data_IF_961990681333
#
_entry.id   IF_961990681333
#
_cell.length_a   1.000
_cell.length_b   1.000
_cell.length_c   1.000
_cell.angle_alpha   90.00
_cell.angle_beta   90.00
_cell.angle_gamma   90.00
#
_symmetry.space_group_name_H-M   'P 1'
#
loop_
_entity.id
_entity.type
_entity.pdbx_description
1 polymer ?
#
# COMPACT_ATOMS: atom_id res chain seq x y z
N UNK A 1 -12.57 -26.99 42.22
CA UNK A 1 -13.62 -27.33 41.17
C UNK A 1 -12.49 -27.85 39.82
N UNK A 2 -12.73 -29.28 39.49
CA UNK A 2 -11.89 -29.64 38.69
C UNK A 2 -11.90 -29.98 37.48
N UNK A 3 -10.76 -30.02 36.80
CA UNK A 3 -10.36 -30.29 35.40
C UNK A 3 -10.48 -31.45 34.52
N UNK A 4 -11.88 -32.03 34.73
CA UNK A 4 -12.47 -33.10 33.86
C UNK A 4 -13.08 -32.77 32.80
N UNK A 5 -14.07 -31.56 32.95
CA UNK A 5 -14.97 -31.25 32.66
C UNK A 5 -14.63 -31.02 30.84
N UNK A 6 -13.75 -30.98 30.33
CA UNK A 6 -13.06 -30.55 29.21
C UNK A 6 -12.81 -31.30 28.05
N UNK A 7 -12.88 -32.84 28.47
CA UNK A 7 -12.88 -33.80 27.39
C UNK A 7 -13.78 -34.38 26.99
N UNK A 8 -14.77 -34.17 27.46
CA UNK A 8 -16.31 -34.45 27.16
C UNK A 8 -16.89 -33.82 25.79
N UNK A 9 -16.40 -32.80 25.41
CA UNK A 9 -17.00 -32.43 24.27
C UNK A 9 -16.71 -32.22 22.62
N UNK A 10 -15.34 -32.86 22.97
CA UNK A 10 -14.39 -32.54 21.48
C UNK A 10 -14.99 -34.55 20.52
N UNK A 11 -15.40 -35.09 21.03
CA UNK A 11 -15.85 -36.57 20.63
C UNK A 11 -17.24 -36.53 20.16
N UNK A 12 -17.72 -35.66 19.66
CA UNK A 12 -19.53 -35.88 18.77
C UNK A 12 -19.63 -35.26 17.60
N UNK A 13 -18.37 -34.54 16.61
CA UNK A 13 -18.54 -34.12 15.65
C UNK A 13 -17.96 -35.09 14.48
N UNK A 14 -17.01 -35.88 14.92
CA UNK A 14 -16.47 -36.57 14.15
C UNK A 14 -16.92 -38.11 13.43
N UNK A 15 -18.57 -38.44 13.35
CA UNK A 15 -19.22 -39.19 13.55
C UNK A 15 -20.53 -38.92 12.69
N UNK A 16 -20.63 -38.14 11.49
CA UNK A 16 -21.87 -38.07 10.40
C UNK A 16 -21.34 -37.68 9.36
N UNK A 17 -21.26 -37.98 8.53
CA UNK A 17 -21.29 -38.30 6.80
C UNK A 17 -20.69 -39.29 5.92
N UNK A 18 -20.82 -40.60 5.96
CA UNK A 18 -19.96 -40.98 4.88
C UNK A 18 -21.82 -41.76 4.43
N UNK A 19 -21.78 -41.92 3.18
CA UNK A 19 -22.43 -42.45 1.95
C UNK A 19 -23.65 -41.92 1.22
N UNK A 20 -23.72 -41.26 -0.19
CA UNK A 20 -25.02 -42.04 -1.31
C UNK A 20 -23.98 -41.55 -2.19
N UNK A 21 -23.71 -42.82 -3.19
CA UNK A 21 -24.32 -43.53 -4.16
C UNK A 21 -24.22 -43.07 -5.53
N UNK A 22 -23.54 -43.51 -6.62
CA UNK A 22 -23.25 -43.78 -8.05
C UNK A 22 -24.68 -43.66 -8.67
N UNK A 23 -24.71 -44.00 -10.21
CA UNK A 23 -25.64 -44.32 -11.05
C UNK A 23 -25.67 -42.69 -12.01
N UNK A 24 -25.79 -42.65 -13.15
CA UNK A 24 -25.92 -42.91 -14.59
C UNK A 24 -24.51 -42.29 -15.32
N UNK A 25 -23.82 -42.69 -16.91
CA UNK A 25 -23.75 -43.44 -17.59
C UNK A 25 -24.29 -42.69 -18.91
N UNK A 26 -24.04 -42.16 -20.21
CA UNK A 26 -24.46 -42.56 -21.65
C UNK A 26 -22.79 -41.12 -21.83
N UNK A 27 -21.82 -41.89 -22.40
CA UNK A 27 -22.02 -42.53 -23.69
C UNK A 27 -22.04 -41.61 -24.89
N UNK A 28 -21.16 -41.49 -25.89
CA UNK A 28 -20.51 -41.40 -27.63
C UNK A 28 -19.52 -41.06 -27.62
N UNK A 29 -18.45 -41.90 -27.97
CA UNK A 29 -18.08 -42.47 -29.17
C UNK A 29 -17.50 -42.14 -30.25
N UNK A 30 -16.16 -42.94 -30.15
CA UNK A 30 -14.75 -42.73 -30.88
C UNK A 30 -15.15 -42.85 -32.10
N UNK A 31 -15.05 -42.51 -33.49
CA UNK A 31 -14.31 -42.37 -35.10
C UNK A 31 -12.96 -42.38 -35.77
N UNK A 32 -11.74 -43.11 -34.90
CA UNK A 32 -10.50 -42.90 -36.14
C UNK A 32 -10.91 -44.35 -36.81
N UNK A 33 -10.72 -44.11 -38.01
CA UNK A 33 -10.84 -45.43 -39.15
C UNK A 33 -9.56 -44.66 -40.18
N UNK A 34 -8.30 -44.63 -40.17
CA UNK A 34 -7.05 -45.41 -40.68
C UNK A 34 -7.65 -46.38 -42.15
N UNK A 35 -7.18 -46.56 -42.99
CA UNK A 35 -6.94 -47.27 -44.18
C UNK A 35 -6.05 -47.57 -45.17
N UNK A 36 -5.19 -47.84 -45.39
CA UNK A 36 -3.94 -47.42 -47.11
C UNK A 36 -5.00 -48.23 -48.22
N UNK A 37 -4.25 -48.29 -49.38
CA UNK A 37 -3.53 -49.02 -50.29
C UNK A 37 -4.46 -49.27 -51.70
N UNK A 38 -3.57 -49.04 -52.79
CA UNK A 38 -3.33 -49.83 -53.42
C UNK A 38 -3.98 -49.57 -54.67
N UNK A 39 -3.37 -49.34 -56.14
CA UNK A 39 -3.52 -50.06 -57.18
C UNK A 39 -3.71 -49.16 -58.36
N UNK A 40 -2.88 -48.72 -58.94
CA UNK A 40 -2.43 -48.53 -60.51
C UNK A 40 -2.95 -49.84 -61.39
N UNK A 41 -2.80 -49.98 -63.07
CA UNK A 41 -1.96 -49.12 -63.72
C UNK A 41 -2.98 -49.47 -65.35
N UNK A 42 -2.76 -48.06 -66.30
CA UNK A 42 -2.91 -48.78 -67.77
C UNK A 42 -2.58 -47.10 -68.31
N UNK A 43 -1.42 -46.77 -69.07
CA UNK A 43 -0.57 -46.93 -70.11
C UNK A 43 -1.29 -46.84 -71.61
N UNK A 44 -0.91 -45.64 -72.26
CA UNK A 44 -0.88 -45.21 -73.95
C UNK A 44 -0.78 -43.61 -73.65
N UNK A 45 -0.25 -43.45 -74.88
CA UNK A 45 1.05 -43.50 -75.61
C UNK A 45 1.68 -42.22 -75.76
N UNK A 46 3.10 -42.12 -76.02
CA UNK A 46 4.15 -41.19 -76.92
C UNK A 46 3.53 -40.01 -77.32
N UNK A 47 4.33 -38.45 -77.00
CA UNK A 47 4.97 -38.06 -77.66
C UNK A 47 6.19 -37.56 -77.18
N UNK A 48 7.54 -37.90 -78.02
CA UNK A 48 8.65 -37.26 -77.67
C UNK A 48 8.97 -36.17 -78.18
N UNK A 49 9.13 -34.92 -77.69
CA UNK A 49 9.60 -33.72 -78.42
C UNK A 49 10.61 -33.34 -77.67
N UNK A 50 11.97 -33.36 -77.99
CA UNK A 50 13.42 -33.27 -77.51
C UNK A 50 13.21 -31.61 -77.89
N UNK A 51 13.48 -30.94 -76.55
CA UNK A 51 13.30 -29.18 -76.02
C UNK A 51 14.88 -29.09 -76.20
N UNK A 52 15.52 -28.38 -76.57
CA UNK A 52 17.23 -28.47 -76.53
C UNK A 52 16.93 -27.67 -75.16
N UNK A 53 18.39 -27.81 -74.79
CA UNK A 53 18.68 -26.74 -73.45
C UNK A 53 19.09 -25.61 -73.92
N UNK A 54 18.86 -24.52 -73.30
CA UNK A 54 19.27 -23.17 -74.11
C UNK A 54 19.64 -23.04 -72.82
N UNK A 55 21.24 -22.83 -72.27
CA UNK A 55 21.24 -22.06 -71.27
C UNK A 55 21.01 -21.01 -71.11
N UNK A 56 20.05 -20.32 -70.63
CA UNK A 56 19.62 -18.99 -70.58
C UNK A 56 20.75 -18.70 -69.58
N UNK A 57 21.33 -17.85 -69.48
CA UNK A 57 22.31 -17.09 -68.28
C UNK A 57 21.13 -16.19 -67.72
N UNK A 58 20.68 -16.76 -66.63
CA UNK A 58 19.53 -16.29 -65.39
C UNK A 58 20.82 -15.20 -65.02
N UNK A 59 20.57 -13.77 -65.56
CA UNK A 59 20.86 -12.28 -64.66
C UNK A 59 20.11 -12.64 -63.28
N UNK A 60 20.58 -13.23 -62.43
CA UNK A 60 20.70 -12.91 -60.80
C UNK A 60 19.99 -11.49 -60.61
N UNK A 61 18.44 -11.63 -61.07
CA UNK A 61 17.91 -9.99 -60.84
C UNK A 61 19.28 -9.23 -59.18
N UNK A 62 19.25 -8.22 -58.93
CA UNK A 62 20.04 -7.21 -57.97
C UNK A 62 19.49 -7.30 -56.79
N UNK A 63 19.66 -7.72 -55.59
CA UNK A 63 19.34 -7.95 -53.96
C UNK A 63 17.86 -6.74 -53.77
N UNK A 64 18.77 -5.27 -54.22
CA UNK A 64 17.66 -4.30 -54.38
C UNK A 64 16.69 -3.99 -55.44
N UNK A 65 16.74 -4.55 -56.08
CA UNK A 65 15.39 -4.23 -57.37
C UNK A 65 14.84 -5.52 -56.57
N UNK A 66 14.63 -6.71 -56.36
CA UNK A 66 13.70 -7.29 -55.29
C UNK A 66 13.09 -6.97 -54.38
N UNK A 67 14.08 -5.89 -53.14
CA UNK A 67 13.60 -5.24 -52.28
C UNK A 67 13.03 -4.23 -53.02
N UNK A 68 13.30 -3.70 -53.66
CA UNK A 68 11.88 -2.52 -54.19
C UNK A 68 10.67 -2.80 -54.70
N UNK A 69 10.87 -4.24 -55.32
CA UNK A 69 9.61 -4.97 -55.78
C UNK A 69 8.63 -5.53 -55.16
N UNK A 70 9.46 -5.70 -53.96
CA UNK A 70 8.55 -6.24 -52.40
C UNK A 70 8.41 -4.99 -51.78
N UNK A 71 9.14 -3.78 -51.70
CA UNK A 71 8.56 -2.57 -51.03
C UNK A 71 7.03 -2.22 -52.13
N UNK A 72 6.90 -2.10 -53.42
CA UNK A 72 5.85 -1.22 -53.94
C UNK A 72 4.88 -2.48 -54.18
N UNK A 73 5.10 -4.39 -54.12
CA UNK A 73 4.03 -4.99 -53.81
C UNK A 73 3.26 -5.12 -52.60
N UNK A 74 4.00 -4.64 -51.82
CA UNK A 74 3.42 -4.98 -49.97
C UNK A 74 2.71 -3.75 -49.74
N UNK A 75 1.14 -4.00 -49.05
CA UNK A 75 0.34 -3.30 -48.77
C UNK A 75 0.44 -2.01 -47.86
N UNK A 76 1.63 -3.05 -46.58
CA UNK A 76 2.20 -2.60 -45.79
C UNK A 76 3.62 -0.72 -46.14
N UNK A 77 3.80 -1.26 -46.94
CA UNK A 77 4.89 0.19 -47.74
C UNK A 77 4.25 1.12 -48.71
N UNK A 78 2.79 0.75 -48.97
CA UNK A 78 2.11 1.60 -49.97
C UNK A 78 2.45 2.95 -49.65
N UNK A 79 2.73 3.43 -48.16
CA UNK A 79 2.58 4.86 -48.26
C UNK A 79 4.00 5.42 -48.55
N UNK A 80 5.37 4.52 -48.49
CA UNK A 80 6.34 4.99 -48.76
C UNK A 80 6.34 5.07 -50.30
N UNK A 81 5.45 4.36 -51.24
CA UNK A 81 5.61 4.40 -52.42
C UNK A 81 5.12 5.51 -53.18
N UNK A 82 3.50 5.59 -52.65
CA UNK A 82 3.04 6.96 -52.34
C UNK A 82 3.73 8.37 -52.90
N UNK A 83 4.81 8.20 -51.42
CA UNK A 83 5.79 9.15 -51.17
C UNK A 83 6.48 9.27 -52.00
N UNK A 84 6.92 8.25 -53.05
CA UNK A 84 8.21 8.30 -53.92
C UNK A 84 7.98 8.10 -55.11
N UNK A 85 6.53 8.51 -55.33
CA UNK A 85 5.73 8.41 -56.86
C UNK A 85 5.42 10.12 -56.99
N UNK A 86 5.72 11.10 -55.69
CA UNK A 86 5.18 12.26 -55.68
C UNK A 86 3.70 12.10 -55.55
N UNK A 87 2.53 11.16 -55.38
CA UNK A 87 1.27 11.59 -55.02
C UNK A 87 0.84 11.54 -53.84
N UNK A 88 2.59 11.86 -53.22
CA UNK A 88 2.10 12.06 -51.46
C UNK A 88 2.46 13.08 -51.02
N UNK A 89 1.72 14.18 -51.38
CA UNK A 89 1.50 15.18 -49.72
C UNK A 89 0.53 14.32 -48.77
N UNK A 90 1.57 13.49 -48.02
CA UNK A 90 1.10 12.73 -46.90
C UNK A 90 0.57 14.18 -46.07
N UNK A 91 -0.81 14.24 -46.57
CA UNK A 91 -1.34 15.20 -45.19
C UNK A 91 -1.00 14.30 -43.56
N UNK A 92 -0.36 14.79 -42.80
CA UNK A 92 0.10 14.32 -41.82
C UNK A 92 -1.48 14.30 -41.47
N UNK A 93 -2.09 12.80 -40.77
CA UNK A 93 -2.98 12.37 -40.61
C UNK A 93 -4.24 14.06 -39.99
N UNK A 94 -4.91 14.80 -40.82
CA UNK A 94 -5.79 16.11 -40.39
C UNK A 94 -5.90 16.04 -39.01
N UNK A 95 -5.78 16.41 -37.78
CA UNK A 95 -5.95 16.76 -36.47
C UNK A 95 -7.03 16.81 -36.77
N UNK A 96 -8.21 15.95 -36.77
CA UNK A 96 -9.51 16.05 -36.67
C UNK A 96 -9.63 16.71 -35.34
N UNK A 97 -10.19 18.00 -35.57
CA UNK A 97 -10.28 19.32 -34.11
C UNK A 97 -9.34 20.06 -33.15
N UNK A 98 -9.20 21.37 -34.09
CA UNK A 98 -8.30 22.18 -33.41
C UNK A 98 -8.45 21.80 -31.40
N UNK A 99 -9.43 21.48 -30.92
CA UNK A 99 -9.87 21.61 -29.32
C UNK A 99 -8.88 20.05 -29.83
N UNK A 100 -8.41 19.13 -29.79
CA UNK A 100 -7.61 17.91 -30.01
C UNK A 100 -6.35 17.86 -29.70
N UNK A 101 -6.20 19.16 -30.55
CA UNK A 101 -4.31 19.31 -31.23
C UNK A 101 -4.06 20.47 -29.65
N UNK A 102 -4.67 21.43 -29.26
CA UNK A 102 -5.09 21.99 -27.72
C UNK A 102 -5.04 20.31 -26.84
N UNK A 103 -5.84 20.28 -26.64
CA UNK A 103 -5.63 18.84 -25.95
C UNK A 103 -4.17 18.87 -25.71
N UNK A 104 -4.10 17.71 -26.97
CA UNK A 104 -2.59 17.27 -27.17
C UNK A 104 -1.18 17.82 -27.04
N UNK A 105 -1.67 19.45 -26.92
CA UNK A 105 -0.50 20.56 -26.43
C UNK A 105 -0.60 20.64 -24.74
N UNK A 106 -1.75 20.30 -23.96
CA UNK A 106 -1.71 20.59 -22.79
C UNK A 106 -0.45 19.76 -21.77
N UNK A 107 -0.24 20.15 -20.98
CA UNK A 107 1.41 19.84 -20.56
C UNK A 107 0.84 19.16 -19.74
N UNK A 108 -0.39 18.92 -19.20
CA UNK A 108 -0.80 17.87 -18.46
C UNK A 108 -0.62 16.83 -19.24
N UNK A 109 -1.74 16.52 -20.49
CA UNK A 109 -1.78 15.73 -21.23
C UNK A 109 -0.90 15.38 -21.75
N UNK A 110 0.50 15.92 -22.33
CA UNK A 110 1.81 15.43 -22.20
C UNK A 110 1.97 14.13 -21.16
N UNK A 111 2.06 14.97 -19.98
CA UNK A 111 2.53 13.94 -18.62
C UNK A 111 1.66 13.40 -18.64
N UNK A 112 0.55 13.11 -18.63
CA UNK A 112 -0.50 11.74 -18.34
C UNK A 112 -0.25 10.99 -19.40
N UNK A 113 0.28 11.08 -20.63
CA UNK A 113 0.56 10.05 -21.86
C UNK A 113 1.77 9.61 -21.84
N UNK A 114 2.37 10.25 -21.62
CA UNK A 114 3.84 9.98 -21.48
C UNK A 114 4.89 9.54 -19.87
N UNK A 115 3.98 9.38 -19.37
CA UNK A 115 4.09 9.10 -17.73
C UNK A 115 3.36 7.82 -16.61
N UNK A 116 2.02 8.74 -17.19
CA UNK A 116 0.91 7.46 -16.69
C UNK A 116 0.46 6.56 -17.44
N UNK A 117 0.98 6.40 -18.70
CA UNK A 117 0.32 5.84 -19.10
C UNK A 117 1.50 5.03 -19.83
N UNK A 118 1.38 3.28 -19.80
CA UNK A 118 2.50 2.65 -20.48
C UNK A 118 2.14 2.93 -21.95
N UNK A 119 3.44 3.31 -23.32
CA UNK A 119 3.30 2.90 -24.46
C UNK A 119 3.85 1.75 -25.16
N UNK A 120 2.59 1.44 -26.33
CA UNK A 120 3.04 -0.32 -26.46
C UNK A 120 4.19 0.03 -27.07
N UNK A 121 4.75 0.61 -27.51
CA UNK A 121 6.04 0.81 -28.99
C UNK A 121 7.42 0.94 -27.89
N UNK A 122 7.34 0.97 -26.77
CA UNK A 122 8.68 0.68 -25.74
C UNK A 122 8.74 -0.61 -25.37
N UNK A 123 8.22 -1.46 -25.45
CA UNK A 123 7.71 -2.95 -25.14
C UNK A 123 8.58 -3.75 -26.36
N UNK A 124 9.19 -2.92 -27.63
CA UNK A 124 9.91 -4.11 -28.17
C UNK A 124 10.79 -2.56 -29.05
N UNK A 125 11.98 -3.29 -29.58
CA UNK A 125 12.88 -2.51 -30.31
C UNK A 125 12.75 -2.42 -31.64
N UNK A 126 13.66 -1.93 -32.44
CA UNK A 126 13.43 -1.54 -33.99
C UNK A 126 14.31 -2.81 -34.41
N UNK A 127 15.07 -2.75 -34.38
CA UNK A 127 15.82 -3.77 -35.36
C UNK A 127 15.05 -4.88 -36.60
N UNK A 128 13.75 -5.69 -35.41
CA UNK A 128 13.25 -6.32 -35.96
C UNK A 128 12.08 -6.96 -35.52
N UNK A 129 10.64 -6.36 -36.27
CA UNK A 129 9.62 -6.58 -35.47
C UNK A 129 8.38 -6.89 -36.68
N UNK A 130 7.77 -8.20 -35.92
CA UNK A 130 6.19 -8.57 -36.71
C UNK A 130 5.36 -7.66 -36.46
N UNK A 131 4.38 -8.45 -36.97
CA UNK A 131 2.94 -7.64 -36.67
C UNK A 131 2.36 -7.98 -35.30
N UNK A 132 2.32 -9.42 -34.90
CA UNK A 132 2.57 -10.24 -33.57
C UNK A 132 3.07 -9.62 -32.67
N UNK A 133 4.31 -9.30 -32.58
CA UNK A 133 5.28 -8.25 -31.41
C UNK A 133 4.46 -7.45 -31.49
N UNK A 134 3.71 -6.36 -32.24
CA UNK A 134 3.34 -4.89 -32.01
C UNK A 134 1.89 -5.46 -31.50
N UNK A 135 0.86 -6.08 -31.51
CA UNK A 135 -0.04 -6.56 -30.97
C UNK A 135 -0.03 -6.79 -30.00
N UNK A 136 0.86 -7.65 -29.50
CA UNK A 136 1.32 -8.33 -28.30
C UNK A 136 1.79 -7.59 -27.77
N UNK A 137 2.70 -6.35 -27.63
CA UNK A 137 2.62 -5.00 -27.08
C UNK A 137 1.82 -4.43 -26.64
N UNK A 138 0.49 -4.30 -27.49
CA UNK A 138 -0.41 -3.51 -27.25
C UNK A 138 -1.24 -4.11 -25.87
N UNK A 139 -1.65 -5.50 -26.14
CA UNK A 139 -2.29 -6.24 -24.93
C UNK A 139 -1.11 -6.05 -23.63
N UNK A 140 0.28 -6.46 -23.98
CA UNK A 140 0.82 -6.15 -22.21
C UNK A 140 0.44 -4.58 -22.14
N UNK A 141 1.28 -3.31 -22.39
CA UNK A 141 1.09 -2.24 -22.33
C UNK A 141 -0.79 -1.81 -21.70
N UNK A 142 -1.70 -2.42 -22.09
CA UNK A 142 -3.50 -2.21 -21.96
C UNK A 142 -3.35 -2.83 -20.72
N UNK A 143 -2.60 -4.20 -19.72
CA UNK A 143 -2.40 -4.77 -18.92
C UNK A 143 -1.77 -3.82 -17.95
N UNK A 144 -1.03 -3.41 -17.92
CA UNK A 144 -0.20 -2.88 -16.85
C UNK A 144 -0.89 -1.38 -16.92
N UNK A 145 -0.98 -1.32 -17.89
CA UNK A 145 -2.18 0.63 -17.83
C UNK A 145 -3.58 0.05 -16.94
N UNK A 146 -3.47 -0.48 -16.78
CA UNK A 146 -5.32 -1.59 -15.63
C UNK A 146 -4.69 -1.53 -14.39
N UNK A 147 -3.83 -2.40 -14.64
CA UNK A 147 -2.96 -2.38 -12.87
C UNK A 147 -2.36 -1.14 -12.24
N UNK A 148 -1.48 -0.77 -12.93
CA UNK A 148 -1.58 1.04 -12.49
C UNK A 148 -2.57 1.47 -12.34
N UNK A 149 -3.70 1.61 -12.63
CA UNK A 149 -5.15 2.77 -12.51
C UNK A 149 -5.64 2.07 -11.47
N UNK A 150 -5.53 0.87 -11.44
CA UNK A 150 -6.11 0.12 -9.95
C UNK A 150 -5.15 1.06 -8.84
N UNK A 151 -3.89 0.66 -8.78
CA UNK A 151 -2.89 1.08 -8.36
C UNK A 151 -3.00 2.80 -7.54
N UNK A 152 -3.25 3.06 -8.80
CA UNK A 152 -3.28 5.11 -8.58
C UNK A 152 -4.48 4.83 -7.23
N UNK A 153 -5.66 4.48 -7.65
CA UNK A 153 -6.73 5.07 -6.65
C UNK A 153 -6.51 3.95 -5.58
N UNK A 154 -5.99 3.14 -5.37
CA UNK A 154 -6.36 2.16 -3.88
C UNK A 154 -4.91 3.29 -3.06
N UNK A 155 -4.03 3.54 -3.82
CA UNK A 155 -2.85 4.21 -3.01
C UNK A 155 -3.44 5.99 -3.05
N UNK A 156 -4.39 6.65 -3.34
CA UNK A 156 -4.79 7.69 -3.86
C UNK A 156 -5.18 8.10 -1.98
N UNK A 157 -6.02 7.64 -1.36
CA UNK A 157 -6.22 8.48 -0.27
C UNK A 157 -4.94 7.88 0.95
N UNK A 158 -4.24 7.06 0.70
CA UNK A 158 -2.83 7.10 1.68
C UNK A 158 -2.47 8.11 1.32
N UNK A 159 -1.70 8.33 -0.15
CA UNK A 159 -1.30 9.69 -0.12
C UNK A 159 -1.92 10.99 -0.01
N UNK A 160 -2.90 10.70 0.43
CA UNK A 160 -3.30 12.55 0.51
C UNK A 160 -3.74 12.21 1.79
N UNK A 161 -4.38 11.34 2.47
CA UNK A 161 -4.47 11.50 3.95
C UNK A 161 -3.05 11.97 4.63
N UNK A 162 -1.57 10.87 3.98
CA UNK A 162 -0.79 11.32 4.55
C UNK A 162 -0.19 13.12 4.79
N UNK A 163 -0.38 13.49 3.48
CA UNK A 163 -0.28 15.13 3.79
C UNK A 163 -1.38 16.05 3.30
N UNK A 164 -2.51 15.68 3.94
CA UNK A 164 -3.87 16.08 4.27
C UNK A 164 -3.07 17.56 5.40
N UNK A 165 -1.96 17.56 6.20
CA UNK A 165 -1.76 18.55 7.15
C UNK A 165 -1.05 19.80 6.31
N UNK A 166 -0.85 19.32 5.39
CA UNK A 166 -0.25 20.72 4.62
C UNK A 166 -1.30 21.25 3.64
N UNK A 167 -2.64 20.75 4.32
CA UNK A 167 -4.31 21.54 3.42
C UNK A 167 -4.30 20.41 2.38
N UNK A 168 -5.89 20.66 2.07
CA UNK A 168 -6.12 19.44 0.87
C UNK A 168 -5.72 20.05 -0.41
N UNK A 169 -5.96 21.49 -1.12
CA UNK A 169 -5.15 21.66 -2.05
C UNK A 169 -3.24 20.93 -2.75
N UNK A 170 -2.72 21.08 -1.14
CA UNK A 170 -1.08 20.78 -1.79
C UNK A 170 -1.39 19.76 -1.27
N UNK A 171 -2.07 18.80 -0.67
CA UNK A 171 -2.15 16.81 -0.38
C UNK A 171 -2.32 16.54 -1.73
N UNK A 172 -3.31 17.01 -2.23
CA UNK A 172 -4.45 16.59 -3.42
C UNK A 172 -3.12 16.41 -4.96
N UNK A 173 -2.35 17.70 -4.69
CA UNK A 173 -1.70 17.77 -5.67
C UNK A 173 0.17 17.12 -5.14
N UNK A 174 0.14 16.89 -4.33
CA UNK A 174 1.08 16.16 -3.46
C UNK A 174 0.81 14.63 -4.28
N UNK A 175 -0.61 13.70 -3.89
CA UNK A 175 -0.38 12.42 -3.97
C UNK A 175 -0.78 12.55 -5.67
N UNK A 176 -1.59 13.60 -6.53
CA UNK A 176 -0.90 13.09 -7.82
C UNK A 176 0.31 12.56 -8.47
N UNK A 177 1.03 13.43 -7.44
CA UNK A 177 2.72 13.34 -8.47
C UNK A 177 3.05 12.48 -7.88
N UNK A 178 2.89 11.56 -6.52
CA UNK A 178 3.57 10.79 -5.88
C UNK A 178 2.80 9.42 -6.56
N UNK A 179 1.76 9.21 -6.80
CA UNK A 179 1.36 8.13 -7.92
C UNK A 179 1.91 8.41 -9.38
N UNK A 180 1.99 9.87 -9.98
CA UNK A 180 2.99 9.56 -11.32
C UNK A 180 4.34 8.77 -11.26
N UNK A 181 5.11 8.89 -10.05
CA UNK A 181 6.27 9.11 -10.10
C UNK A 181 6.16 7.16 -9.57
N UNK A 182 5.48 6.45 -8.86
CA UNK A 182 5.58 5.04 -8.75
C UNK A 182 4.88 4.09 -10.06
N UNK A 183 3.84 5.06 -10.31
CA UNK A 183 3.72 4.54 -11.98
C UNK A 183 4.80 4.69 -13.18
N UNK A 184 5.30 5.69 -13.34
CA UNK A 184 6.62 5.78 -13.76
C UNK A 184 7.91 4.93 -13.71
N UNK A 185 8.15 4.70 -12.29
CA UNK A 185 8.70 3.88 -12.17
C UNK A 185 8.21 2.80 -12.22
N UNK A 186 7.24 2.08 -12.48
CA UNK A 186 6.61 0.71 -12.56
C UNK A 186 6.88 0.19 -14.27
N UNK A 187 6.23 1.55 -14.57
CA UNK A 187 6.82 1.67 -16.30
C UNK A 187 7.87 1.00 -16.90
N UNK A 188 8.71 1.96 -16.16
CA UNK A 188 10.41 1.61 -16.63
C UNK A 188 10.62 0.37 -16.56
N UNK A 189 10.32 -0.32 -15.18
CA UNK A 189 11.25 -1.49 -14.54
C UNK A 189 10.00 -2.67 -15.77
N UNK A 190 9.15 -2.66 -16.00
CA UNK A 190 8.37 -3.32 -16.90
C UNK A 190 8.94 -2.89 -18.43
N UNK A 191 9.23 -2.00 -18.91
CA UNK A 191 9.90 -1.77 -20.55
C UNK A 191 11.62 -1.77 -20.17
N UNK A 192 11.76 -1.70 -19.07
CA UNK A 192 13.12 -2.46 -19.19
C UNK A 192 13.62 -4.15 -19.07
N UNK A 193 12.26 -4.73 -18.56
CA UNK A 193 12.52 -6.22 -19.06
C UNK A 193 12.63 -7.23 -20.23
N UNK A 194 11.52 -5.80 -20.89
CA UNK A 194 11.52 -6.30 -22.39
C UNK A 194 12.52 -5.90 -23.18
N UNK A 195 13.25 -5.25 -22.84
CA UNK A 195 14.48 -4.48 -23.05
C UNK A 195 15.41 -5.65 -23.16
N UNK A 196 15.65 -6.74 -22.85
CA UNK A 196 16.55 -7.93 -22.67
C UNK A 196 16.79 -8.33 -24.27
N UNK A 197 17.62 -8.56 -24.79
CA UNK A 197 17.85 -9.03 -26.12
C UNK A 197 18.88 -10.72 -25.88
N UNK A 198 19.15 -10.77 -26.79
CA UNK A 198 19.89 -12.81 -26.76
C UNK A 198 21.11 -12.53 -25.89
N UNK A 199 21.47 -11.71 -25.36
CA UNK A 199 22.94 -11.30 -24.80
C UNK A 199 22.75 -10.62 -23.55
N UNK A 200 21.31 -10.60 -22.87
CA UNK A 200 21.29 -9.97 -21.76
C UNK A 200 21.36 -10.82 -20.79
N UNK A 201 22.27 -10.43 -19.40
CA UNK A 201 22.74 -10.87 -18.43
C UNK A 201 21.22 -11.51 -17.63
N UNK A 202 21.07 -12.75 -16.92
CA UNK A 202 19.76 -13.35 -16.97
C UNK A 202 19.45 -12.51 -15.55
N UNK A 203 20.68 -12.30 -14.38
CA UNK A 203 20.56 -12.05 -13.21
C UNK A 203 19.88 -10.74 -13.08
N UNK A 204 20.39 -9.71 -14.20
CA UNK A 204 20.20 -8.80 -14.32
C UNK A 204 18.13 -8.06 -14.88
N UNK A 205 18.10 -9.14 -15.45
CA UNK A 205 16.32 -9.61 -16.12
C UNK A 205 15.51 -10.32 -14.66
N UNK A 206 15.98 -11.12 -14.10
CA UNK A 206 16.10 -11.49 -12.37
C UNK A 206 15.73 -10.29 -11.53
N UNK A 207 16.54 -9.65 -11.56
CA UNK A 207 16.59 -8.54 -10.79
C UNK A 207 15.74 -7.59 -11.00
N UNK A 208 15.40 -7.06 -12.22
CA UNK A 208 14.50 -6.13 -12.76
C UNK A 208 12.79 -6.63 -12.34
N UNK A 209 12.86 -8.05 -12.62
CA UNK A 209 11.17 -8.70 -12.60
C UNK A 209 11.43 -8.16 -11.35
N UNK A 210 12.34 -9.25 -10.33
CA UNK A 210 11.83 -9.18 -8.68
C UNK A 210 11.83 -7.84 -8.06
N UNK A 211 12.14 -6.67 -8.42
CA UNK A 211 12.20 -5.33 -8.40
C UNK A 211 10.43 -4.89 -8.50
N UNK A 212 9.82 -5.52 -9.83
CA UNK A 212 8.39 -5.16 -10.40
C UNK A 212 7.70 -6.08 -9.36
N UNK A 213 7.61 -7.09 -9.04
CA UNK A 213 6.67 -8.12 -7.93
C UNK A 213 6.75 -7.46 -6.82
N UNK A 214 7.80 -6.97 -6.40
CA UNK A 214 8.47 -6.13 -4.80
C UNK A 214 7.76 -4.96 -4.97
N UNK A 215 7.57 -4.37 -5.86
CA UNK A 215 6.74 -2.71 -5.80
C UNK A 215 5.04 -3.21 -6.39
N UNK A 216 4.90 -4.11 -6.83
CA UNK A 216 3.21 -4.43 -6.60
C UNK A 216 2.69 -5.18 -5.45
N UNK A 217 3.56 -5.98 -4.93
CA UNK A 217 2.85 -6.20 -3.42
C UNK A 217 2.84 -4.66 -2.71
N UNK A 218 4.08 -3.86 -2.16
CA UNK A 218 3.71 -2.95 -1.90
C UNK A 218 2.73 -1.62 -2.11
N UNK A 219 2.31 -1.77 -3.25
CA UNK A 219 1.47 -0.78 -3.85
C UNK A 219 0.23 -1.75 -3.55
N UNK A 220 -0.21 -3.25 -3.63
CA UNK A 220 -1.22 -3.69 -3.34
C UNK A 220 -1.58 -3.24 -1.81
N UNK A 221 -0.79 -3.85 -1.33
CA UNK A 221 -1.21 -3.53 0.60
C UNK A 221 -1.18 -2.06 0.98
N UNK A 222 -0.75 -1.35 0.60
CA UNK A 222 -0.73 0.49 0.39
C UNK A 222 -1.91 0.82 -0.07
N UNK A 223 -2.93 -0.04 -1.19
CA UNK A 223 -3.99 0.33 -1.61
C UNK A 223 -5.15 -0.08 -0.94
N UNK A 224 -4.83 -1.07 0.12
CA UNK A 224 -5.76 -2.00 0.97
C UNK A 224 -5.82 -1.06 2.51
N UNK A 225 -4.52 -0.58 2.64
CA UNK A 225 -4.43 0.61 3.80
C UNK A 225 -5.10 1.71 3.52
N UNK A 226 -4.84 2.28 1.99
CA UNK A 226 -5.59 3.43 1.68
C UNK A 226 -7.31 3.13 1.76
N UNK A 227 -7.39 2.39 1.23
CA UNK A 227 -9.07 2.09 1.26
C UNK A 227 -9.72 2.10 2.83
N UNK A 228 -8.92 1.21 3.52
CA UNK A 228 -8.84 1.06 5.00
C UNK A 228 -9.47 2.69 5.42
N UNK A 229 -8.40 3.41 5.51
CA UNK A 229 -8.03 4.92 5.73
C UNK A 229 -9.34 6.11 5.09
N UNK A 230 -9.68 5.94 3.79
CA UNK A 230 -10.77 6.36 3.24
C UNK A 230 -12.32 6.32 3.75
N UNK A 231 -12.53 4.74 4.33
CA UNK A 231 -13.61 4.29 4.43
C UNK A 231 -13.99 4.02 6.30
N UNK A 232 -12.94 4.19 6.81
CA UNK A 232 -13.15 4.25 7.98
C UNK A 232 -12.12 4.75 8.91
N UNK A 233 -11.69 6.51 8.71
CA UNK A 233 -11.37 6.90 9.06
C UNK A 233 -12.34 7.69 10.81
N UNK A 234 -13.68 7.35 10.63
CA UNK A 234 -14.25 7.75 11.91
C UNK A 234 -14.14 7.11 12.93
N UNK A 235 -14.05 5.63 12.34
CA UNK A 235 -13.63 4.52 13.63
C UNK A 235 -11.72 4.12 13.78
N UNK A 236 -11.39 5.07 13.05
CA UNK A 236 -9.69 5.17 13.44
C UNK A 236 -9.31 6.33 14.47
N UNK A 237 -10.44 7.47 14.23
CA UNK A 237 -10.46 9.02 15.60
C UNK A 237 -11.20 8.28 16.66
N UNK A 238 -11.97 7.47 16.67
CA UNK A 238 -12.97 6.54 17.71
C UNK A 238 -11.46 5.95 18.57
N UNK A 239 -10.85 5.01 17.77
CA UNK A 239 -10.10 4.28 18.40
C UNK A 239 -8.98 5.21 19.29
N UNK A 240 -8.60 6.30 18.42
CA UNK A 240 -7.55 7.08 19.15
C UNK A 240 -8.12 8.09 19.87
N UNK A 241 -9.19 8.42 20.15
CA UNK A 241 -10.17 8.78 21.46
C UNK A 241 -10.20 7.98 22.63
N UNK A 242 -9.90 6.44 22.00
CA UNK A 242 -10.34 5.46 23.44
C UNK A 242 -9.03 5.46 23.84
N UNK A 243 -7.63 5.20 23.17
CA UNK A 243 -6.34 5.07 23.94
C UNK A 243 -6.00 6.05 24.55
N UNK A 244 -6.38 7.66 24.28
CA UNK A 244 -5.92 8.85 25.01
C UNK A 244 -6.82 8.77 26.34
N UNK A 245 -8.27 8.20 26.17
CA UNK A 245 -9.18 8.05 27.44
C UNK A 245 -8.14 7.36 28.57
N UNK A 246 -8.05 6.25 28.17
CA UNK A 246 -7.72 5.08 28.71
C UNK A 246 -6.52 5.55 29.09
N UNK A 247 -5.39 5.78 28.31
CA UNK A 247 -4.49 6.72 29.16
C UNK A 247 -4.70 7.55 30.19
N UNK A 248 -5.26 8.47 29.98
CA UNK A 248 -6.22 9.80 31.02
C UNK A 248 -6.56 9.01 32.15
N UNK A 249 -7.84 8.26 32.61
CA UNK A 249 -7.86 7.52 33.25
C UNK A 249 -6.80 6.70 34.06
N UNK A 250 -5.90 6.02 33.50
CA UNK A 250 -4.71 5.48 34.16
C UNK A 250 -4.25 6.72 35.11
N UNK A 251 -4.03 7.84 34.30
CA UNK A 251 -3.28 8.85 35.06
C UNK A 251 -3.68 9.19 36.51
N UNK A 252 -5.27 9.84 36.18
CA UNK A 252 -6.43 9.94 37.24
C UNK A 252 -6.31 9.10 38.31
N UNK A 253 -6.34 7.49 38.01
CA UNK A 253 -6.24 6.49 39.01
C UNK A 253 -5.16 6.54 40.22
N UNK A 254 -3.80 6.70 39.17
CA UNK A 254 -2.62 6.69 39.97
C UNK A 254 -2.77 8.10 41.05
N UNK A 255 -2.91 9.26 40.51
CA UNK A 255 -3.13 10.51 41.23
C UNK A 255 -3.80 10.29 42.48
N UNK A 256 -5.42 9.74 42.41
CA UNK A 256 -6.32 9.29 43.68
C UNK A 256 -5.44 8.14 44.47
N UNK A 257 -4.89 7.49 43.78
CA UNK A 257 -4.21 6.35 44.66
C UNK A 257 -2.70 6.61 45.43
N UNK A 258 -1.80 7.81 44.87
CA UNK A 258 -1.04 8.69 45.52
C UNK A 258 -1.23 9.33 46.88
N UNK A 259 -2.32 9.45 46.77
CA UNK A 259 -2.58 9.93 47.57
C UNK A 259 -3.29 9.46 48.65
N UNK A 260 -3.85 8.20 48.16
CA UNK A 260 -4.27 7.41 49.51
C UNK A 260 -2.81 7.13 50.70
N UNK A 261 -1.86 6.97 49.80
CA UNK A 261 -0.63 6.15 50.48
C UNK A 261 0.43 7.63 51.28
N UNK A 262 -0.68 8.80 51.73
CA UNK A 262 0.01 9.59 52.76
C UNK A 262 1.61 9.85 52.78
N UNK A 263 1.99 9.88 51.37
CA UNK A 263 3.73 10.16 50.96
C UNK A 263 3.91 12.03 50.77
N UNK A 264 3.17 12.33 51.67
CA UNK A 264 3.71 14.12 51.78
C UNK A 264 4.72 14.61 52.47
N UNK A 265 5.90 14.91 52.16
CA UNK A 265 7.21 15.51 53.08
C UNK A 265 6.79 16.00 54.06
N UNK A 266 5.81 16.56 54.43
CA UNK A 266 5.47 17.49 55.62
C UNK A 266 4.50 16.34 56.60
N UNK A 267 3.81 15.59 55.62
CA UNK A 267 3.03 14.56 56.75
C UNK A 267 3.99 13.44 57.20
N UNK A 268 5.24 13.33 56.54
CA UNK A 268 5.83 12.36 56.96
C UNK A 268 6.88 12.98 58.24
N UNK A 269 7.60 14.21 57.74
CA UNK A 269 8.35 14.79 58.72
C UNK A 269 7.20 15.11 60.40
N UNK A 270 6.05 15.38 60.20
CA UNK A 270 5.30 16.01 61.26
C UNK A 270 5.01 14.11 61.78
N UNK A 271 4.71 13.53 61.38
CA UNK A 271 4.47 11.99 61.58
C UNK A 271 5.73 11.93 62.10
N UNK A 272 7.32 11.57 62.26
CA UNK A 272 8.54 11.13 62.94
C UNK A 272 8.48 12.22 63.95
N UNK A 273 8.00 13.48 63.72
CA UNK A 273 8.04 14.06 65.29
C UNK A 273 7.07 13.74 65.99
N UNK A 274 5.83 13.43 65.70
CA UNK A 274 5.06 13.14 66.66
C UNK A 274 5.66 11.78 67.30
N UNK A 275 5.54 10.64 66.50
CA UNK A 275 6.25 9.47 67.08
C UNK A 275 7.70 9.57 67.98
N UNK A 276 8.43 10.02 67.70
CA UNK A 276 9.52 10.28 68.34
C UNK A 276 9.13 11.20 69.57
N UNK A 277 8.28 12.09 69.92
CA UNK A 277 8.17 13.16 71.26
C UNK A 277 7.27 12.11 71.64
N UNK A 278 6.27 11.10 71.49
CA UNK A 278 5.80 10.13 71.99
C UNK A 278 6.40 9.46 72.97
N UNK A 279 7.38 8.54 71.94
CA UNK A 279 8.82 7.37 72.19
C UNK A 279 9.52 8.31 73.27
N UNK A 280 9.73 9.22 73.32
CA UNK A 280 10.16 10.02 74.54
C UNK A 280 9.35 10.42 75.81
N UNK A 281 8.06 10.56 75.62
CA UNK A 281 7.24 10.76 76.78
C UNK A 281 6.78 10.09 77.28
N UNK A 282 7.24 8.47 76.96
CA UNK A 282 6.98 7.35 77.40
C UNK A 282 7.83 6.42 78.02
N UNK A 283 9.39 7.07 77.70
CA UNK A 283 10.50 7.01 78.87
C UNK A 283 10.91 7.70 79.72
N UNK A 284 10.09 9.20 79.78
CA UNK A 284 10.59 9.96 80.66
C UNK A 284 9.58 9.57 82.13
N UNK A 285 9.75 9.61 83.16
CA UNK A 285 8.76 9.78 84.45
C UNK A 285 8.23 10.43 84.74
N UNK A 286 6.61 10.82 84.87
CA UNK A 286 6.39 11.95 85.63
C UNK A 286 6.45 12.76 85.95
N UNK A 287 7.31 12.06 86.99
CA UNK A 287 7.59 13.11 88.03
C UNK A 287 9.03 14.30 87.64
N UNK A 288 9.31 14.17 86.14
CA UNK A 288 10.43 14.85 85.50
C UNK A 288 10.11 16.20 85.25
N UNK A 289 10.64 17.08 85.39
CA UNK A 289 10.17 18.66 84.93
C UNK A 289 10.17 18.55 83.78
N UNK A 290 11.27 17.82 82.68
CA UNK A 290 11.28 18.21 81.04
C UNK A 290 9.61 17.53 80.70
N UNK A 291 9.07 16.20 81.49
CA UNK A 291 7.23 15.77 81.23
C UNK A 291 6.27 16.37 80.62
N UNK A 292 6.02 17.57 81.57
CA UNK A 292 5.11 18.61 81.47
C UNK A 292 5.48 19.42 80.47
N UNK A 293 6.77 19.84 79.90
CA UNK A 293 7.03 20.61 78.88
C UNK A 293 6.81 20.06 77.35
N UNK A 294 7.11 19.34 77.45
CA UNK A 294 7.61 18.05 76.70
C UNK A 294 5.69 17.34 75.87
N UNK A 295 4.93 17.51 76.90
CA UNK A 295 3.80 16.81 77.16
C UNK A 295 2.91 18.02 76.42
N UNK A 296 2.87 18.63 76.58
CA UNK A 296 2.43 20.44 76.51
C UNK A 296 3.02 20.81 74.60
N UNK A 297 4.37 20.64 74.35
CA UNK A 297 4.86 20.46 72.80
C UNK A 297 3.86 19.80 72.27
N UNK A 298 3.75 18.22 72.39
CA UNK A 298 3.05 17.57 71.14
C UNK A 298 1.82 17.43 71.52
N UNK A 299 0.88 17.63 72.47
CA UNK A 299 -0.58 17.24 72.60
C UNK A 299 -1.42 19.34 72.22
N UNK A 300 -0.51 20.22 73.28
CA UNK A 300 -1.25 21.53 73.70
C UNK A 300 -1.04 21.18 75.56
N UNK A 301 -1.57 22.52 76.36
CA UNK A 301 -1.59 22.39 77.85
C UNK A 301 -2.68 22.21 77.97
N UNK A 302 -2.74 21.75 79.32
CA UNK A 302 -3.72 21.31 80.43
C UNK A 302 -5.17 22.17 80.15
N UNK A 303 -4.65 23.46 79.88
CA UNK A 303 -5.73 24.82 79.78
C UNK A 303 -6.50 24.79 78.68
N UNK A 304 -6.13 24.13 77.07
CA UNK A 304 -6.40 24.16 75.97
C UNK A 304 -6.58 23.30 75.44
N UNK A 305 -7.27 22.26 76.58
CA UNK A 305 -7.72 21.00 76.17
C UNK A 305 -9.42 21.22 75.61
N UNK A 306 -10.01 22.29 75.93
CA UNK A 306 -11.64 22.50 75.66
C UNK A 306 -11.49 23.42 74.15
N UNK A 307 -10.02 24.08 73.89
CA UNK A 307 -10.38 24.69 72.59
C UNK A 307 -10.35 24.10 71.07
N UNK A 308 -11.05 24.83 70.50
CA UNK A 308 -11.41 24.12 69.15
C UNK A 308 -10.36 24.62 68.45
N UNK A 309 -9.70 23.65 67.70
CA UNK A 309 -8.26 23.39 67.15
C UNK A 309 -8.62 24.13 65.71
N UNK A 310 -10.26 24.04 64.95
CA UNK A 310 -9.84 23.93 63.75
C UNK A 310 -9.47 25.14 62.89
N UNK A 311 -9.97 26.21 63.71
CA UNK A 311 -9.83 27.49 63.19
C UNK A 311 -8.12 27.67 63.62
N UNK A 312 -7.22 27.59 64.35
CA UNK A 312 -5.85 27.62 64.78
C UNK A 312 -5.18 27.16 63.36
N UNK A 313 -3.80 28.60 63.40
CA UNK A 313 -3.07 28.10 61.71
C UNK A 313 -2.34 27.01 62.26
N UNK A 314 -1.77 26.26 60.93
CA UNK A 314 -1.13 24.77 61.16
C UNK A 314 0.43 25.20 61.91
N UNK A 315 0.99 25.96 61.92
CA UNK A 315 2.39 26.12 62.44
C UNK A 315 2.01 26.73 64.10
N UNK A 316 1.07 26.64 64.45
CA UNK A 316 0.64 27.38 66.27
C UNK A 316 0.02 25.83 66.72
N UNK A 317 0.15 24.53 65.67
CA UNK A 317 -0.97 23.20 66.32
C UNK A 317 0.08 22.75 66.96
N UNK A 318 -0.22 22.31 68.08
CA UNK A 318 1.10 21.06 69.11
C UNK A 318 1.32 19.90 68.18
N UNK A 319 2.50 19.27 67.97
CA UNK A 319 2.99 17.99 67.36
C UNK A 319 2.06 17.19 66.40
N UNK A 320 1.35 16.73 67.70
CA UNK A 320 0.66 15.56 67.18
C UNK A 320 -0.71 16.11 66.68
N UNK A 321 -1.26 17.48 66.94
CA UNK A 321 -2.60 18.14 66.37
C UNK A 321 -2.15 18.10 64.99
N UNK A 322 -1.06 18.55 64.57
CA UNK A 322 -0.87 18.82 63.11
C UNK A 322 -1.13 17.37 62.56
N UNK A 323 -0.22 16.40 63.18
CA UNK A 323 -0.14 14.94 62.22
C UNK A 323 -2.28 14.82 61.58
N UNK A 324 -2.84 14.69 62.95
CA UNK A 324 -4.03 14.54 62.85
C UNK A 324 -4.56 15.52 62.02
N UNK A 325 -4.08 16.34 62.01
CA UNK A 325 -4.95 17.39 60.91
C UNK A 325 -4.47 17.26 59.25
N UNK A 326 -3.62 16.95 58.97
CA UNK A 326 -2.59 16.54 57.94
C UNK A 326 -2.88 15.24 57.36
N UNK A 327 -3.28 14.46 58.43
CA UNK A 327 -4.25 12.84 58.55
C UNK A 327 -5.51 13.58 57.57
N UNK A 328 -6.70 14.26 58.14
CA UNK A 328 -7.86 14.28 57.64
C UNK A 328 -7.70 15.41 56.39
N UNK A 329 -6.69 15.72 56.11
CA UNK A 329 -6.74 16.75 54.92
C UNK A 329 -6.59 15.47 53.95
N UNK A 330 -5.79 14.43 54.28
CA UNK A 330 -5.21 13.66 53.27
C UNK A 330 -6.22 12.81 52.65
N UNK A 331 -7.32 12.77 53.91
CA UNK A 331 -8.26 11.60 53.57
C UNK A 331 -9.35 11.98 52.99
N UNK A 332 -9.79 13.80 53.53
CA UNK A 332 -10.57 14.36 52.37
C UNK A 332 -10.22 14.42 51.47
N UNK A 333 -8.67 14.90 50.80
CA UNK A 333 -8.30 15.37 49.32
C UNK A 333 -8.54 13.57 48.74
N UNK A 334 -8.25 12.37 49.23
CA UNK A 334 -8.41 11.36 48.69
C UNK A 334 -10.03 11.02 48.48
N UNK A 335 -10.76 11.56 49.50
CA UNK A 335 -12.62 11.33 49.29
C UNK A 335 -13.12 12.27 48.09
N UNK A 336 -12.55 13.31 48.28
CA UNK A 336 -12.66 14.13 46.74
C UNK A 336 -12.23 13.87 45.71
N UNK A 337 -10.92 13.41 45.55
CA UNK A 337 -10.10 12.67 44.17
C UNK A 337 -11.26 11.31 43.74
N UNK A 338 -11.68 10.48 44.77
CA UNK A 338 -12.13 9.18 44.65
C UNK A 338 -13.85 9.77 44.13
N UNK A 339 -14.53 10.76 44.58
CA UNK A 339 -15.57 10.88 43.74
C UNK A 339 -15.66 11.84 42.33
N UNK A 340 -14.67 12.85 42.17
CA UNK A 340 -14.31 12.99 40.86
C UNK A 340 -13.72 11.84 39.95
N UNK A 341 -12.87 10.96 40.56
CA UNK A 341 -12.99 9.78 39.18
C UNK A 341 -13.80 9.04 38.92
N UNK A 342 -14.72 8.96 39.93
CA UNK A 342 -16.65 8.10 39.41
C UNK A 342 -17.06 9.37 39.05
N UNK A 343 -17.01 10.45 39.44
CA UNK A 343 -17.78 11.20 38.14
C UNK A 343 -17.45 11.15 36.68
N UNK A 344 -16.13 11.07 36.35
CA UNK A 344 -15.29 10.76 35.50
C UNK A 344 -15.70 9.53 34.54
N UNK A 345 -16.15 8.35 35.21
CA UNK A 345 -16.53 6.77 35.39
C UNK A 345 -17.46 7.12 34.50
N UNK A 346 -18.50 7.85 35.08
CA UNK A 346 -20.06 7.67 34.70
C UNK A 346 -20.33 8.69 33.89
N UNK A 347 -19.82 9.89 33.66
CA UNK A 347 -19.89 10.65 32.86
C UNK A 347 -19.38 9.93 31.21
N UNK A 348 -18.19 9.34 31.15
CA UNK A 348 -17.42 8.42 30.32
C UNK A 348 -18.74 7.74 29.82
N UNK A 349 -19.09 6.57 30.96
CA UNK A 349 -20.39 5.83 30.60
C UNK A 349 -21.79 6.45 30.21
N UNK A 350 -22.16 7.23 30.46
CA UNK A 350 -23.34 8.20 30.12
C UNK A 350 -23.26 8.78 28.78
N UNK A 351 -21.76 9.27 28.12
CA UNK A 351 -21.82 9.77 26.79
C UNK A 351 -21.55 8.82 26.10
N UNK A 352 -20.79 7.77 26.13
CA UNK A 352 -20.87 6.21 25.47
C UNK A 352 -20.08 6.23 24.01
N UNK A 353 -19.52 7.34 23.81
CA UNK A 353 -18.62 7.66 22.73
C UNK A 353 -16.93 8.42 23.41
N UNK A 354 -16.26 8.08 23.19
CA UNK A 354 -14.86 7.93 23.85
C UNK A 354 -14.40 10.22 23.34
N UNK A 355 -14.72 9.71 22.23
CA UNK A 355 -14.06 11.33 20.93
C UNK A 355 -14.90 12.26 21.89
N UNK A 356 -16.50 12.13 21.94
CA UNK A 356 -17.01 12.69 22.54
C UNK A 356 -17.25 13.63 24.20
N UNK A 357 -16.76 12.33 25.29
CA UNK A 357 -16.26 12.61 26.29
C UNK A 357 -14.93 13.35 26.21
N UNK A 358 -14.24 12.89 25.21
CA UNK A 358 -12.88 14.06 25.50
C UNK A 358 -13.12 15.72 25.59
N UNK A 359 -13.94 15.89 24.40
CA UNK A 359 -14.57 16.88 24.04
C UNK A 359 -15.04 17.59 25.39
N UNK A 360 -16.12 17.09 26.41
CA UNK A 360 -16.65 17.09 27.14
C UNK A 360 -15.75 17.52 28.17
N UNK A 361 -15.19 16.57 28.73
CA UNK A 361 -14.47 15.84 30.17
C UNK A 361 -12.85 16.93 30.01
N UNK A 362 -12.22 16.70 28.87
CA UNK A 362 -10.59 17.11 29.00
C UNK A 362 -10.52 17.95 27.21
N UNK A 363 -10.64 18.85 27.60
CA UNK A 363 -10.62 19.86 26.22
C UNK A 363 -9.85 20.39 26.09
N UNK A 364 -8.86 20.61 26.36
CA UNK A 364 -7.49 20.89 26.64
C UNK A 364 -6.39 19.64 25.75
N UNK A 365 -7.09 18.35 26.13
CA UNK A 365 -7.00 17.71 25.37
C UNK A 365 -7.14 17.21 23.74
N UNK A 366 -8.51 16.89 24.04
CA UNK A 366 -9.31 17.04 22.68
C UNK A 366 -8.91 17.50 21.71
N UNK A 367 -8.45 19.31 22.18
CA UNK A 367 -7.75 20.57 21.13
C UNK A 367 -6.84 20.03 20.93
N UNK A 368 -5.58 19.38 21.21
CA UNK A 368 -4.64 19.54 21.01
C UNK A 368 -3.84 18.15 19.84
N UNK A 369 -5.60 17.02 19.88
CA UNK A 369 -5.17 16.06 19.08
C UNK A 369 -6.29 15.82 17.83
N UNK A 370 -7.20 16.51 18.07
CA UNK A 370 -9.03 16.67 17.58
C UNK A 370 -8.71 17.91 16.65
N UNK A 371 -9.71 18.40 15.74
CA UNK A 371 -10.21 19.49 15.05
C UNK A 371 -11.88 19.52 15.51
N UNK A 372 -12.25 20.89 14.98
CA UNK A 372 -13.71 21.22 15.88
C UNK A 372 -14.25 19.88 15.21
N UNK A 373 -14.04 19.62 13.97
CA UNK A 373 -14.85 17.98 13.35
C UNK A 373 -15.15 17.25 13.91
N UNK A 374 -14.11 16.75 15.25
CA UNK A 374 -14.09 15.61 15.83
C UNK A 374 -13.07 14.69 14.35
N UNK A 375 -11.96 14.91 13.43
CA UNK A 375 -11.05 14.81 13.16
C UNK A 375 -9.83 14.59 13.42
N UNK A 376 -8.51 13.58 13.13
CA UNK A 376 -7.91 13.50 13.98
C UNK A 376 -7.02 15.05 13.47
N UNK A 377 -5.79 15.85 13.55
CA UNK A 377 -5.05 16.69 13.33
C UNK A 377 -3.70 15.94 13.07
N UNK A 378 -3.19 15.07 13.13
CA UNK A 378 -1.87 14.06 13.39
C UNK A 378 -2.36 13.46 12.03
N UNK A 379 -2.28 13.84 10.60
CA UNK A 379 -2.18 13.36 9.17
C UNK A 379 -1.55 11.62 9.31
N UNK A 380 -0.37 11.77 10.11
CA UNK A 380 0.45 10.84 9.75
C UNK A 380 0.17 9.64 10.89
N UNK A 381 -0.60 10.27 12.16
CA UNK A 381 -0.95 9.12 13.47
C UNK A 381 -2.14 8.67 12.89
N UNK A 382 -3.05 9.08 11.50
CA UNK A 382 -4.21 8.65 10.94
C UNK A 382 -3.67 7.48 9.98
N UNK A 383 -2.66 7.91 9.51
CA UNK A 383 -2.15 6.56 8.38
C UNK A 383 -1.46 5.26 9.54
N UNK A 384 -0.68 5.74 10.33
CA UNK A 384 -0.24 4.56 11.64
C UNK A 384 -1.91 3.79 12.19
N UNK A 385 -2.85 4.34 12.17
CA UNK A 385 -3.64 3.71 12.70
C UNK A 385 -4.47 3.30 11.73
N UNK A 386 -4.47 3.56 10.70
CA UNK A 386 -5.14 2.96 9.22
C UNK A 386 -4.07 1.55 9.26
N UNK A 387 -3.05 1.43 9.27
CA UNK A 387 -1.63 0.62 8.59
C UNK A 387 -2.39 -0.50 9.85
N UNK A 388 -2.03 -0.20 11.38
CA UNK A 388 -2.00 -1.07 12.43
C UNK A 388 -3.19 -2.17 12.17
N UNK A 389 -4.64 -1.20 12.18
CA UNK A 389 -5.79 -1.64 11.71
C UNK A 389 -6.28 -1.96 10.84
N UNK A 390 -5.94 -2.19 9.91
CA UNK A 390 -5.56 -2.56 8.29
C UNK A 390 -4.82 -4.40 8.89
N UNK A 391 -3.58 -4.23 9.04
CA UNK A 391 -2.71 -5.25 9.18
C UNK A 391 -3.43 -6.33 10.32
N UNK A 392 -3.68 -6.00 11.38
CA UNK A 392 -4.04 -6.58 12.52
C UNK A 392 -5.33 -7.09 12.33
N UNK A 393 -6.20 -6.47 11.75
CA UNK A 393 -7.57 -7.48 11.17
C UNK A 393 -7.26 -8.49 10.12
N UNK A 394 -6.08 -8.05 9.32
CA UNK A 394 -5.99 -9.30 8.45
C UNK A 394 -5.32 -10.38 8.50
N UNK A 395 -4.22 -9.85 9.80
CA UNK A 395 -3.57 -10.99 10.53
C UNK A 395 -4.42 -11.88 11.00
N UNK A 396 -5.35 -11.27 12.02
CA UNK A 396 -6.20 -12.10 12.85
C UNK A 396 -7.10 -12.44 12.44
N UNK A 397 -7.45 -12.45 11.02
CA UNK A 397 -8.87 -12.95 10.43
C UNK A 397 -10.08 -12.64 9.83
N UNK A 398 -10.40 -11.62 11.01
CA UNK A 398 -11.08 -10.43 11.36
C UNK A 398 -11.49 -10.32 9.47
N UNK A 399 -11.30 -10.80 8.40
CA UNK A 399 -11.70 -10.53 6.57
C UNK A 399 -12.91 -9.28 6.76
N UNK A 400 -14.13 -9.96 7.75
CA UNK A 400 -15.42 -9.05 7.63
C UNK A 400 -15.15 -7.25 7.62
N UNK A 401 -14.39 -6.71 8.74
CA UNK A 401 -14.08 -5.77 9.07
C UNK A 401 -13.05 -5.03 8.03
N UNK A 402 -12.79 -5.79 7.04
CA UNK A 402 -11.45 -5.26 6.17
C UNK A 402 -12.43 -5.47 4.68
N UNK A 403 -13.47 -5.69 4.63
CA UNK A 403 -13.79 -6.50 3.12
C UNK A 403 -13.42 -5.87 2.28
N UNK A 404 -13.74 -4.36 2.11
CA UNK A 404 -13.63 -3.75 0.91
C UNK A 404 -12.41 -3.65 1.07
N UNK A 405 -11.37 -3.17 1.96
CA UNK A 405 -10.03 -3.09 1.62
C UNK A 405 -8.75 -4.06 0.77
N UNK A 406 -9.79 -5.46 1.32
CA UNK A 406 -9.19 -6.33 1.18
C UNK A 406 -9.64 -6.72 -0.42
N UNK A 407 -11.21 -6.52 -0.52
CA UNK A 407 -11.28 -6.79 -2.17
C UNK A 407 -10.25 -5.87 -3.18
N UNK A 408 -10.28 -4.53 -2.65
CA UNK A 408 -9.24 -3.36 -3.78
C UNK A 408 -7.96 -4.36 -3.38
N UNK A 409 -7.16 -5.01 -2.50
CA UNK A 409 -6.10 -5.31 -2.23
C UNK A 409 -6.05 -6.67 -3.50
N UNK A 410 -7.11 -7.33 -2.68
CA UNK A 410 -6.96 -8.76 -4.07
C UNK A 410 -7.07 -8.62 -5.24
N UNK A 411 -7.92 -7.61 -5.91
CA UNK A 411 -8.15 -7.34 -7.25
C UNK A 411 -6.63 -6.42 -7.64
N UNK A 412 -5.96 -5.64 -6.95
CA UNK A 412 -4.46 -5.22 -7.50
C UNK A 412 -3.70 -6.43 -7.25
N UNK A 413 -3.71 -6.96 -6.29
CA UNK A 413 -2.74 -8.28 -6.64
C UNK A 413 -2.67 -9.58 -7.71
N UNK A 414 -3.45 -10.04 -7.98
CA UNK A 414 -4.32 -10.20 -9.41
C UNK A 414 -4.09 -10.24 -10.75
N UNK A 415 -4.64 -8.52 -10.69
CA UNK A 415 -4.15 -7.36 -11.74
C UNK A 415 -2.61 -7.21 -12.10
N UNK A 416 -1.98 -6.87 -11.21
CA UNK A 416 -0.56 -7.07 -11.29
C UNK A 416 0.36 -8.38 -11.29
N UNK A 417 -0.08 -9.71 -10.65
CA UNK A 417 0.29 -11.36 -10.63
C UNK A 417 0.36 -11.33 -12.46
N UNK A 418 -1.10 -10.96 -13.05
CA UNK A 418 -0.99 -11.29 -14.27
C UNK A 418 -0.30 -10.35 -15.27
N UNK A 419 -0.51 -9.09 -14.98
CA UNK A 419 0.22 -8.42 -16.00
C UNK A 419 2.04 -8.98 -16.09
N UNK A 420 2.25 -8.84 -14.65
CA UNK A 420 3.79 -9.50 -13.82
C UNK A 420 4.43 -10.71 -15.48
N UNK A 421 3.52 -11.76 -14.96
CA UNK A 421 3.76 -12.91 -16.28
C UNK A 421 3.63 -12.82 -17.29
N UNK A 422 2.80 -11.56 -17.99
CA UNK A 422 2.01 -11.34 -19.46
C UNK A 422 3.65 -10.77 -19.96
N UNK A 423 3.62 -9.75 -19.24
CA UNK A 423 5.54 -8.57 -19.09
C UNK A 423 6.39 -9.57 -19.68
N UNK A 424 6.81 -10.84 -18.46
CA UNK A 424 7.81 -12.04 -18.02
C UNK A 424 7.61 -12.53 -19.68
N UNK A 425 6.59 -13.25 -19.79
CA UNK A 425 6.17 -14.12 -21.20
C UNK A 425 6.75 -13.37 -22.42
N UNK A 426 5.81 -12.21 -22.77
CA UNK A 426 6.29 -11.65 -23.48
C UNK A 426 7.76 -11.01 -23.90
N UNK A 427 8.63 -10.35 -22.90
CA UNK A 427 10.17 -10.74 -22.89
C UNK A 427 10.53 -11.68 -22.70
N UNK A 428 9.98 -13.12 -23.09
CA UNK A 428 10.98 -14.57 -23.53
C UNK A 428 10.53 -14.54 -24.94
N UNK A 429 10.05 -13.91 -25.35
CA UNK A 429 9.17 -14.31 -27.01
C UNK A 429 10.78 -13.66 -27.99
N UNK A 430 11.15 -14.96 -28.39
CA UNK A 430 12.60 -14.84 -29.19
C UNK A 430 12.34 -13.61 -30.61
N UNK A 431 10.84 -12.89 -31.22
CA UNK A 431 10.71 -12.05 -31.83
C UNK A 431 11.26 -10.86 -30.91
N UNK A 432 10.49 -10.46 -29.72
CA UNK A 432 10.90 -9.85 -28.96
C UNK A 432 12.34 -9.59 -28.08
N UNK A 433 12.84 -10.68 -28.71
CA UNK A 433 14.51 -10.32 -28.11
C UNK A 433 15.48 -10.14 -29.55
N UNK A 434 15.10 -10.33 -30.24
CA UNK A 434 15.70 -10.00 -32.02
C UNK A 434 15.02 -8.95 -32.52
N UNK A 435 13.88 -8.07 -31.57
CA UNK A 435 13.98 -6.77 -32.04
C UNK A 435 15.11 -5.41 -31.00
N UNK A 436 15.35 -6.29 -30.00
CA UNK A 436 16.48 -5.13 -29.54
C UNK A 436 17.80 -5.61 -29.38
N UNK A 437 18.10 -6.56 -30.85
CA UNK A 437 19.60 -7.00 -31.18
C UNK A 437 20.24 -6.29 -31.82
N UNK A 438 21.50 -5.51 -31.56
CA UNK A 438 22.23 -4.46 -31.60
C UNK A 438 23.01 -4.71 -32.81
N UNK A 439 23.43 -6.23 -32.74
CA UNK A 439 23.92 -7.11 -34.38
C UNK A 439 23.04 -6.64 -35.41
N UNK A 440 22.07 -7.49 -35.07
CA UNK A 440 21.35 -7.78 -36.37
C UNK A 440 20.84 -6.44 -36.66
N UNK A 441 20.60 -5.13 -35.81
CA UNK A 441 20.42 -3.94 -36.63
C UNK A 441 21.39 -3.37 -37.10
N UNK A 442 22.86 -3.59 -36.84
CA UNK A 442 24.13 -3.47 -37.34
C UNK A 442 24.05 -3.73 -38.71
N UNK A 443 24.11 -5.23 -38.89
CA UNK A 443 23.96 -5.81 -40.07
C UNK A 443 23.08 -5.61 -41.24
N UNK A 444 21.93 -5.18 -40.69
CA UNK A 444 20.85 -4.49 -41.68
C UNK A 444 20.78 -3.14 -42.66
N UNK A 445 21.34 -2.50 -41.03
CA UNK A 445 21.95 -0.82 -41.71
C UNK A 445 22.67 -0.95 -42.91
N UNK A 446 23.89 -1.41 -42.36
CA UNK A 446 24.97 -2.15 -43.68
C UNK A 446 24.52 -2.78 -44.52
N UNK A 447 23.37 -3.54 -44.51
CA UNK A 447 23.00 -3.74 -45.94
C UNK A 447 22.37 -3.38 -47.00
N UNK A 448 21.05 -2.45 -45.87
CA UNK A 448 20.72 -1.29 -46.27
C UNK A 448 21.68 -0.05 -46.96
N UNK A 449 22.44 0.10 -46.69
CA UNK A 449 23.53 1.24 -47.26
C UNK A 449 23.91 0.31 -48.31
N UNK A 450 24.58 -0.70 -48.05
CA UNK A 450 25.39 -0.98 -49.62
C UNK A 450 24.37 -1.30 -50.56
N UNK A 451 23.19 -1.81 -50.58
CA UNK A 451 22.40 -1.94 -51.56
C UNK A 451 21.97 -0.55 -52.15
N UNK A 452 21.63 0.42 -51.06
CA UNK A 452 21.57 2.25 -51.29
C UNK A 452 22.76 2.70 -52.81
N UNK A 453 23.79 2.46 -52.42
CA UNK A 453 25.54 2.74 -52.88
C UNK A 453 25.00 2.33 -54.35
N UNK A 454 25.08 0.75 -54.53
CA UNK A 454 25.00 -0.05 -55.44
C UNK A 454 23.63 0.31 -56.54
N UNK A 455 22.46 0.85 -55.50
CA UNK A 455 21.36 1.53 -56.81
C UNK A 455 21.95 3.04 -57.33
N UNK A 456 22.90 3.32 -56.49
CA UNK A 456 23.54 5.21 -56.82
C UNK A 456 24.43 4.55 -58.45
N UNK A 457 25.42 4.07 -57.62
CA UNK A 457 26.54 3.23 -58.98
C UNK A 457 26.03 3.05 -60.45
N UNK A 458 25.16 2.00 -59.98
CA UNK A 458 24.44 1.21 -61.85
C UNK A 458 23.76 3.00 -61.84
N UNK A 459 22.62 3.67 -61.53
CA UNK A 459 22.50 4.97 -62.46
C UNK A 459 23.25 5.91 -62.85
N UNK A 460 24.42 5.85 -62.44
CA UNK A 460 25.69 6.77 -62.43
C UNK A 460 26.36 6.41 -63.95
N UNK A 461 26.37 4.82 -63.62
CA UNK A 461 26.49 4.04 -65.39
C UNK A 461 25.74 3.73 -66.47
N UNK A 462 24.68 3.95 -66.49
CA UNK A 462 23.62 4.27 -67.36
C UNK A 462 23.41 5.83 -67.68
N UNK A 463 24.13 6.49 -67.85
CA UNK A 463 23.66 8.09 -67.91
C UNK A 463 25.26 8.20 -68.55
#
# INVERSE_FOLDING_TARGET
MDNQEFLAENNEINKEMITIESSDLHEIEVVQSSSQEKQTPEIEALEVIEQEETEENIKEVPDYIALIKWIETNPRYAHLVAKVDGEGEVKPSQPDNLFIEKIKNNLFVKIIKNHLLSIPTEYYGKSYVTDKVRDDAVVVSRLINVSNLIDFFGNSPLWFFAFKSLGNAPAFFITIVMNIIILKFSNDLSTNINRSNKNYHLVKKAGLFSGLVILNVIQSVASGIGVELFNNQAKLTEVKAQEIVEAQMIIEQENMEFLKNANSPQYLQVKERCEKGEAELNRIPRSNPRWNSLYAEMHGTWQERTQDWNNVPMEQLPVCRQLVRLQNELFVNYENAQNDFNDLLIARNDVGNDLLFLDSSFPNIYQSNFTSEGELKSSLELVTLATNSFLTKLFDGELGAIALPLFILSFSVISSFVSCIITWNYSEDEYVKLSWDEELKQKRDLWLETQWRNLINDNAHNQ
#
